data_IF_823794541023
#
_entry.id   IF_823794541023
#
_cell.length_a   1.000
_cell.length_b   1.000
_cell.length_c   1.000
_cell.angle_alpha   90.00
_cell.angle_beta   90.00
_cell.angle_gamma   90.00
#
_symmetry.space_group_name_H-M   'P 1'
#
loop_
_entity.id
_entity.type
_entity.pdbx_description
1 polymer ?
#
# COMPACT_ATOMS: atom_id res chain seq x y z
N UNK A 1 0.78 0.72 -34.86
CA UNK A 1 0.66 1.48 -32.71
C UNK A 1 1.11 2.73 -32.64
N UNK A 2 1.96 3.69 -33.26
CA UNK A 2 2.16 4.83 -32.99
C UNK A 2 1.14 5.70 -33.76
N UNK A 3 0.54 5.71 -35.08
CA UNK A 3 -0.83 6.68 -35.05
C UNK A 3 -2.03 6.12 -34.60
N UNK A 4 -1.79 4.83 -34.08
CA UNK A 4 -3.29 4.88 -33.07
C UNK A 4 -3.28 5.84 -31.67
N UNK A 5 -2.05 5.39 -31.59
CA UNK A 5 -1.54 5.97 -29.93
C UNK A 5 -1.71 7.75 -30.24
N UNK A 6 -1.16 8.41 -31.55
CA UNK A 6 -1.47 9.63 -31.76
C UNK A 6 -2.55 10.15 -32.05
N UNK A 7 -3.80 8.59 -33.13
CA UNK A 7 -4.99 9.26 -32.66
C UNK A 7 -5.71 9.50 -31.30
N UNK A 8 -5.04 8.58 -30.13
CA UNK A 8 -5.87 8.38 -28.80
C UNK A 8 -5.51 9.95 -28.38
N UNK A 9 -4.40 10.45 -28.21
CA UNK A 9 -3.48 11.72 -27.98
C UNK A 9 -4.89 12.90 -28.48
N UNK A 10 -5.14 12.76 -29.31
CA UNK A 10 -5.94 14.00 -29.95
C UNK A 10 -7.89 13.79 -29.33
N UNK A 11 -8.04 12.58 -28.66
CA UNK A 11 -9.28 12.26 -28.74
C UNK A 11 -9.81 12.64 -26.58
N UNK A 12 -8.37 12.78 -26.19
CA UNK A 12 -8.26 12.78 -24.28
C UNK A 12 -8.00 14.53 -24.22
N UNK A 13 -8.64 14.77 -22.84
CA UNK A 13 -8.27 15.54 -22.70
C UNK A 13 -6.41 16.11 -21.88
N UNK A 14 -6.50 15.07 -21.69
CA UNK A 14 -4.70 14.63 -21.25
C UNK A 14 -4.14 14.87 -22.23
N UNK A 15 -2.72 14.33 -22.26
CA UNK A 15 -1.75 13.89 -23.24
C UNK A 15 -0.92 12.49 -23.66
N UNK A 16 -0.65 11.92 -24.70
CA UNK A 16 0.18 10.51 -24.94
C UNK A 16 1.47 10.84 -25.06
N UNK A 17 2.72 10.62 -24.35
CA UNK A 17 3.82 10.92 -24.77
C UNK A 17 4.67 9.66 -25.50
N UNK A 18 4.97 9.77 -26.86
CA UNK A 18 5.60 8.60 -28.14
C UNK A 18 6.66 9.03 -27.83
N UNK A 19 7.61 10.05 -27.74
CA UNK A 19 8.61 10.59 -28.11
C UNK A 19 9.48 9.23 -26.81
N UNK A 20 11.03 9.01 -27.35
CA UNK A 20 12.19 8.18 -26.68
C UNK A 20 12.75 8.67 -25.43
N UNK A 21 12.66 10.40 -24.86
CA UNK A 21 12.99 10.26 -23.98
C UNK A 21 12.29 10.00 -22.66
N UNK A 22 10.87 10.43 -22.74
CA UNK A 22 9.45 10.08 -22.14
C UNK A 22 9.23 8.55 -22.12
N UNK A 23 9.75 7.32 -22.99
CA UNK A 23 9.43 6.02 -22.92
C UNK A 23 10.81 5.45 -21.95
N UNK A 24 11.72 6.09 -22.18
CA UNK A 24 12.96 6.05 -21.71
C UNK A 24 13.10 6.34 -20.17
N UNK A 25 12.55 7.36 -19.63
CA UNK A 25 12.35 7.94 -18.05
C UNK A 25 11.10 6.48 -17.46
N UNK A 26 10.26 6.42 -18.26
CA UNK A 26 9.19 5.58 -17.85
C UNK A 26 9.21 3.91 -17.79
N UNK A 27 10.56 3.52 -18.78
CA UNK A 27 10.95 2.45 -18.80
C UNK A 27 11.22 1.37 -17.51
N UNK A 28 11.98 2.28 -16.27
CA UNK A 28 12.23 1.94 -14.90
C UNK A 28 11.08 2.76 -13.58
N UNK A 29 11.21 1.72 -12.99
CA UNK A 29 10.85 2.07 -11.41
C UNK A 29 12.20 2.32 -10.37
N UNK A 30 11.97 2.29 -9.40
CA UNK A 30 12.62 2.07 -8.38
C UNK A 30 13.89 0.69 -7.97
N UNK A 31 13.37 -0.17 -9.19
CA UNK A 31 13.87 -1.37 -9.07
C UNK A 31 14.72 -1.62 -10.03
N UNK A 32 15.62 -2.65 -10.00
CA UNK A 32 16.86 -3.20 -10.86
C UNK A 32 16.23 -3.24 -12.85
N UNK A 33 14.71 -3.30 -12.53
CA UNK A 33 14.21 -4.01 -13.74
C UNK A 33 13.73 -2.82 -15.02
N UNK A 34 14.12 -3.04 -16.29
CA UNK A 34 13.95 -1.61 -17.11
C UNK A 34 12.92 -2.69 -17.99
N UNK A 35 12.05 -2.35 -19.01
CA UNK A 35 11.08 -2.66 -20.05
C UNK A 35 10.90 -0.87 -20.89
N UNK A 36 11.19 -0.89 -22.35
CA UNK A 36 10.39 0.41 -23.08
C UNK A 36 8.74 -0.10 -23.38
N UNK A 37 8.45 1.42 -22.78
CA UNK A 37 6.49 1.15 -22.74
C UNK A 37 6.38 1.13 -24.62
N UNK A 38 5.19 1.05 -24.79
CA UNK A 38 4.51 1.77 -26.14
C UNK A 38 4.60 3.10 -26.48
N UNK A 39 3.71 3.69 -24.65
CA UNK A 39 3.95 4.82 -24.99
C UNK A 39 3.36 5.53 -22.94
N UNK A 40 3.25 7.00 -22.56
CA UNK A 40 3.11 7.44 -21.73
C UNK A 40 1.89 7.74 -21.83
N UNK A 41 0.66 7.59 -21.34
CA UNK A 41 -0.93 8.57 -20.94
C UNK A 41 -0.46 9.47 -19.80
N UNK A 42 -1.22 10.41 -19.66
CA UNK A 42 -1.53 11.14 -18.51
C UNK A 42 -2.92 12.17 -18.53
N UNK A 43 -3.59 10.88 -18.00
CA UNK A 43 -5.11 11.52 -18.02
C UNK A 43 -4.97 12.75 -17.30
N UNK A 44 -6.51 13.42 -17.34
CA UNK A 44 -7.00 14.24 -16.82
C UNK A 44 -8.06 13.87 -15.77
N UNK A 45 -9.02 13.32 -16.32
CA UNK A 45 -9.99 13.22 -16.07
C UNK A 45 -10.59 11.39 -16.30
N UNK A 46 -11.74 11.21 -15.73
CA UNK A 46 -12.62 10.07 -15.70
C UNK A 46 -12.82 9.66 -17.22
N UNK A 47 -13.36 10.29 -18.19
CA UNK A 47 -13.56 10.24 -19.78
C UNK A 47 -12.34 9.61 -20.09
N UNK A 48 -10.97 10.47 -19.83
CA UNK A 48 -9.92 9.85 -20.38
C UNK A 48 -9.47 8.79 -20.01
N UNK A 49 -9.64 8.39 -18.94
CA UNK A 49 -9.19 6.76 -18.19
C UNK A 49 -10.26 5.93 -19.00
N UNK A 50 -11.50 5.99 -19.39
CA UNK A 50 -12.02 5.14 -19.69
C UNK A 50 -12.02 5.21 -21.53
N UNK A 51 -11.76 5.91 -21.99
CA UNK A 51 -10.70 6.30 -23.94
C UNK A 51 -10.01 5.64 -23.56
N UNK A 52 -8.52 5.67 -22.51
CA UNK A 52 -7.39 4.81 -22.72
C UNK A 52 -7.68 3.51 -22.64
N UNK A 53 -8.60 2.87 -21.23
CA UNK A 53 -8.81 1.56 -21.20
C UNK A 53 -9.93 1.18 -22.58
N UNK A 54 -10.34 1.75 -23.24
CA UNK A 54 -11.43 1.45 -24.43
C UNK A 54 -10.15 1.17 -25.49
N UNK A 55 -9.37 1.96 -25.58
CA UNK A 55 -8.21 1.83 -26.60
C UNK A 55 -7.17 0.86 -26.26
N UNK A 56 -7.03 0.29 -25.27
CA UNK A 56 -6.53 -0.80 -24.62
C UNK A 56 -6.79 -2.01 -25.46
N UNK A 57 -8.39 -1.98 -24.95
CA UNK A 57 -9.16 -3.07 -25.10
C UNK A 57 -9.01 -3.70 -26.99
N UNK A 58 -9.32 -2.19 -27.71
CA UNK A 58 -9.69 -2.48 -29.27
C UNK A 58 -8.43 -2.80 -30.02
N UNK A 59 -6.79 -2.52 -29.10
CA UNK A 59 -5.93 -3.00 -29.87
C UNK A 59 -5.30 -3.94 -29.33
N UNK A 60 -5.75 -4.85 -28.17
CA UNK A 60 -5.03 -5.61 -27.52
C UNK A 60 -3.67 -5.24 -26.49
N UNK A 61 -3.62 -3.98 -26.10
CA UNK A 61 -2.23 -3.40 -25.28
C UNK A 61 -2.27 -3.84 -24.45
N UNK A 62 -1.58 -4.12 -23.55
CA UNK A 62 -1.61 -4.30 -21.61
C UNK A 62 -1.37 -2.32 -21.52
N UNK A 63 -2.27 -2.39 -20.10
CA UNK A 63 -2.22 -1.30 -19.44
C UNK A 63 -1.28 -0.95 -18.42
N UNK A 64 -0.50 -0.25 -17.81
CA UNK A 64 0.39 -0.47 -17.06
C UNK A 64 -0.15 1.13 -16.11
N UNK A 65 -0.65 0.59 -14.71
CA UNK A 65 -1.53 1.84 -14.25
C UNK A 65 0.22 2.34 -12.96
N UNK A 66 0.41 3.80 -12.93
CA UNK A 66 1.55 4.03 -12.10
C UNK A 66 1.36 5.19 -11.68
N UNK A 67 2.06 5.69 -10.60
CA UNK A 67 1.88 6.99 -9.94
C UNK A 67 3.51 7.28 -9.40
N UNK A 68 3.42 7.43 -8.71
CA UNK A 68 5.24 7.66 -7.61
C UNK A 68 5.88 6.39 -8.71
N UNK A 69 5.83 5.43 -9.24
CA UNK A 69 7.03 4.60 -9.30
C UNK A 69 7.89 4.59 -8.62
N UNK A 70 7.58 4.39 -7.18
CA UNK A 70 8.82 3.95 -6.10
C UNK A 70 9.32 2.40 -5.87
N UNK A 71 8.09 1.58 -6.60
CA UNK A 71 8.28 0.21 -6.64
C UNK A 71 9.91 -0.01 -6.24
N UNK A 72 10.00 -1.05 -5.53
CA UNK A 72 11.40 -2.28 -5.77
C UNK A 72 11.48 -3.03 -6.34
N UNK A 73 10.01 -3.83 -6.73
CA UNK A 73 9.76 -4.88 -7.04
C UNK A 73 9.29 -5.40 -9.08
N UNK A 74 9.83 -3.75 -9.90
CA UNK A 74 9.21 -3.49 -11.40
C UNK A 74 7.81 -3.67 -11.54
N UNK A 75 7.07 -3.24 -10.59
CA UNK A 75 5.50 -3.29 -10.39
C UNK A 75 4.72 -2.52 -11.48
N UNK A 76 5.31 -1.45 -11.93
CA UNK A 76 5.02 -0.29 -12.86
C UNK A 76 6.01 -0.49 -14.24
N UNK A 77 6.99 -1.89 -14.10
CA UNK A 77 7.68 -1.88 -15.50
C UNK A 77 7.14 -2.83 -16.45
N UNK A 78 7.10 -2.15 -18.01
CA UNK A 78 6.04 -3.31 -19.06
C UNK A 78 6.23 -2.51 -20.41
N UNK A 79 5.84 -3.03 -21.43
CA UNK A 79 5.82 -3.11 -22.67
C UNK A 79 4.70 -2.15 -23.11
N UNK A 80 3.68 -2.33 -22.27
CA UNK A 80 2.29 -1.84 -22.27
C UNK A 80 2.02 -0.53 -22.42
N UNK A 81 1.27 0.07 -22.11
CA UNK A 81 0.80 1.84 -22.66
C UNK A 81 0.81 2.07 -20.67
N UNK A 82 1.75 2.85 -20.19
CA UNK A 82 2.01 3.32 -19.03
C UNK A 82 1.01 4.82 -18.80
N UNK A 83 -0.11 4.31 -18.13
CA UNK A 83 -1.09 5.36 -17.34
C UNK A 83 -0.58 5.87 -15.94
N UNK A 84 -0.03 7.15 -16.35
CA UNK A 84 0.50 7.67 -15.24
C UNK A 84 -0.44 8.75 -14.28
N UNK A 85 -1.07 8.63 -13.61
CA UNK A 85 -2.22 9.44 -12.53
C UNK A 85 -1.69 10.32 -12.05
N UNK A 86 -0.44 10.47 -11.30
CA UNK A 86 0.23 11.17 -10.62
C UNK A 86 0.57 12.62 -10.78
N UNK A 87 -0.19 12.72 -12.07
CA UNK A 87 0.03 14.35 -12.77
C UNK A 87 -1.25 14.88 -12.34
N UNK A 88 -2.59 14.56 -12.45
CA UNK A 88 -3.64 15.35 -12.71
C UNK A 88 -4.95 14.73 -11.50
N UNK A 89 -4.46 13.44 -11.09
CA UNK A 89 -5.32 12.79 -9.77
C UNK A 89 -4.60 12.85 -8.40
N UNK A 90 -4.64 14.27 -8.12
CA UNK A 90 -3.87 14.48 -7.00
C UNK A 90 -4.94 15.29 -5.70
N UNK A 91 -6.11 15.35 -5.87
CA UNK A 91 -6.64 16.13 -4.62
C UNK A 91 -7.35 15.12 -3.44
N UNK A 92 -7.27 15.77 -2.41
CA UNK A 92 -7.79 15.60 -1.06
C UNK A 92 -9.15 16.02 -1.75
N UNK A 93 -10.02 15.09 -1.91
CA UNK A 93 -11.27 14.86 -2.17
C UNK A 93 -12.47 15.67 -0.79
N UNK A 94 -12.76 14.96 0.26
CA UNK A 94 -13.20 15.09 1.63
C UNK A 94 -12.64 14.79 2.75
N UNK A 95 -12.71 15.76 4.12
CA UNK A 95 -12.27 14.46 5.48
C UNK A 95 -13.62 14.98 6.39
N UNK A 96 -13.86 13.54 6.65
CA UNK A 96 -14.96 13.22 7.77
C UNK A 96 -14.74 13.19 8.81
N UNK A 97 -14.14 14.24 9.78
CA UNK A 97 -13.86 13.95 11.20
C UNK A 97 -14.29 13.27 12.10
N UNK A 98 -15.57 13.17 12.03
CA UNK A 98 -16.47 12.09 12.79
C UNK A 98 -15.75 10.69 13.20
N UNK A 99 -16.01 10.33 11.30
CA UNK A 99 -15.38 9.03 11.21
C UNK A 99 -13.91 8.85 11.02
N UNK A 100 -13.22 9.86 11.50
CA UNK A 100 -11.42 9.91 10.81
C UNK A 100 -11.12 9.54 9.80
N UNK A 101 -12.02 9.69 8.59
CA UNK A 101 -11.90 8.97 7.24
C UNK A 101 -11.50 10.49 6.30
N UNK A 102 -10.84 10.00 5.10
CA UNK A 102 -10.57 10.56 4.12
C UNK A 102 -10.60 10.26 2.84
N UNK A 103 -11.41 10.84 2.08
CA UNK A 103 -11.49 10.49 0.58
C UNK A 103 -10.43 11.12 -0.29
N UNK A 104 -9.58 10.42 -0.92
CA UNK A 104 -8.13 11.28 -1.83
C UNK A 104 -8.22 10.20 -3.30
N UNK A 105 -7.60 11.30 -4.03
CA UNK A 105 -6.91 10.34 -5.22
C UNK A 105 -5.60 9.70 -5.51
N UNK A 106 -5.66 8.69 -6.09
CA UNK A 106 -4.81 8.33 -6.07
C UNK A 106 -2.62 9.03 -5.89
N UNK A 107 -2.86 10.15 -6.80
CA UNK A 107 -1.50 10.99 -6.70
C UNK A 107 -1.72 11.65 -5.83
N UNK A 108 -2.24 11.53 -4.67
CA UNK A 108 -2.04 12.32 -3.31
C UNK A 108 -0.95 11.70 -2.58
N UNK A 109 0.37 12.50 -2.30
CA UNK A 109 1.67 11.67 -2.00
C UNK A 109 1.50 11.70 -0.17
N UNK A 110 1.40 11.04 0.20
CA UNK A 110 1.69 10.24 2.00
C UNK A 110 1.74 11.31 2.53
N UNK A 111 2.98 11.94 2.56
CA UNK A 111 3.84 13.12 3.83
C UNK A 111 2.48 14.64 3.33
N UNK A 112 2.53 14.98 2.21
CA UNK A 112 1.97 15.81 1.96
C UNK A 112 0.06 15.66 2.38
N UNK A 113 -0.38 14.23 2.22
CA UNK A 113 -2.07 13.83 3.00
C UNK A 113 -1.39 13.98 4.65
N UNK A 114 -0.29 13.98 5.23
CA UNK A 114 -0.05 14.08 6.95
C UNK A 114 0.01 15.57 7.21
N UNK A 115 0.47 16.31 6.28
CA UNK A 115 0.79 17.31 6.98
C UNK A 115 -0.79 17.97 6.47
N UNK A 116 -1.66 18.10 5.59
CA UNK A 116 -3.31 18.33 5.82
C UNK A 116 -4.12 17.92 7.04
N UNK A 117 -3.69 16.72 7.68
CA UNK A 117 -4.27 16.14 8.64
C UNK A 117 -3.74 16.96 9.80
N UNK A 118 -2.70 16.69 9.93
CA UNK A 118 -1.95 17.21 11.34
C UNK A 118 -2.87 18.21 12.24
N UNK A 119 -3.03 19.25 11.70
CA UNK A 119 -3.88 20.33 12.09
C UNK A 119 -5.84 20.00 13.20
N UNK A 120 -5.93 18.85 12.47
CA UNK A 120 -6.92 17.91 12.86
C UNK A 120 -7.09 16.74 14.10
N UNK A 121 -5.22 17.42 14.67
CA UNK A 121 -5.19 15.82 15.11
C UNK A 121 -5.39 14.48 14.58
N UNK A 122 -5.31 14.04 13.30
CA UNK A 122 -5.33 12.95 12.83
C UNK A 122 -4.02 13.06 11.98
N UNK A 123 -3.67 11.58 11.49
CA UNK A 123 -2.67 10.96 10.11
C UNK A 123 -3.22 9.58 9.67
N UNK A 124 -2.69 9.02 8.53
CA UNK A 124 -2.65 8.09 7.78
C UNK A 124 -1.55 7.36 8.26
N UNK A 125 -1.87 6.40 9.11
CA UNK A 125 -0.67 5.85 9.72
C UNK A 125 0.13 4.44 9.38
N UNK A 126 0.06 4.13 7.85
CA UNK A 126 1.11 3.29 7.30
C UNK A 126 2.47 4.09 6.31
N UNK A 127 3.30 3.81 7.13
CA UNK A 127 4.77 4.28 6.82
C UNK A 127 5.61 3.55 5.77
N UNK A 128 6.19 4.49 5.00
CA UNK A 128 6.79 3.98 4.12
C UNK A 128 8.26 4.71 4.13
N UNK A 129 9.37 4.15 4.06
CA UNK A 129 10.93 4.75 3.35
C UNK A 129 10.55 5.62 2.38
N UNK A 130 9.76 5.69 1.78
CA UNK A 130 9.48 7.04 0.35
C UNK A 130 8.10 7.45 0.72
N UNK A 131 7.83 7.60 1.80
CA UNK A 131 6.93 8.53 2.85
C UNK A 131 6.80 9.92 2.15
N UNK A 132 8.02 10.35 1.77
CA UNK A 132 7.66 11.98 0.94
C UNK A 132 7.79 12.15 -0.23
N UNK A 133 7.25 11.36 -1.09
CA UNK A 133 7.05 10.76 -2.50
C UNK A 133 6.22 9.88 -2.99
N UNK A 134 5.97 8.54 -1.96
CA UNK A 134 5.17 7.90 -2.63
C UNK A 134 3.55 7.94 -2.81
N UNK A 135 3.11 7.73 -3.14
CA UNK A 135 1.44 8.63 -3.79
C UNK A 135 0.43 7.01 -2.99
N UNK A 136 -0.64 7.67 -2.63
CA UNK A 136 -1.67 6.43 -1.76
C UNK A 136 -2.03 5.29 -2.65
N UNK A 137 -2.57 5.96 -4.20
CA UNK A 137 -2.74 4.84 -5.21
C UNK A 137 -1.68 3.65 -5.46
N UNK A 138 -0.47 4.21 -5.19
CA UNK A 138 0.84 3.35 -5.37
C UNK A 138 0.94 2.74 -3.84
N UNK A 139 0.94 2.89 -3.13
CA UNK A 139 0.71 2.07 -1.21
C UNK A 139 -0.51 1.20 -1.42
N UNK A 140 -1.71 1.56 -2.17
CA UNK A 140 -2.73 0.90 -2.23
C UNK A 140 -2.85 -0.43 -3.13
N UNK A 141 -2.26 0.02 -4.15
CA UNK A 141 -1.70 -1.05 -5.12
C UNK A 141 -0.86 -2.29 -4.56
N UNK A 142 0.22 -1.41 -3.74
CA UNK A 142 1.42 -2.20 -3.12
C UNK A 142 1.05 -3.36 -1.68
N UNK A 143 -0.01 -2.89 -1.73
CA UNK A 143 -0.38 -3.25 0.20
C UNK A 143 0.85 -2.45 1.00
N UNK A 144 1.32 -1.06 1.38
CA UNK A 144 2.51 -0.92 1.51
C UNK A 144 2.40 -0.68 2.82
N UNK A 145 3.66 -1.17 4.02
CA UNK A 145 3.33 -1.23 4.89
C UNK A 145 5.06 -0.55 5.24
N UNK A 146 5.32 -0.34 6.21
CA UNK A 146 6.44 -0.18 7.27
C UNK A 146 6.40 -0.35 8.69
N UNK A 147 7.69 0.78 9.10
CA UNK A 147 8.28 0.57 10.69
C UNK A 147 7.34 0.89 11.54
N UNK A 148 5.84 1.01 11.04
CA UNK A 148 4.78 1.92 12.26
C UNK A 148 3.78 0.68 11.96
N UNK A 149 4.26 -0.56 11.12
CA UNK A 149 3.05 -1.22 10.95
C UNK A 149 2.64 -2.48 11.92
N UNK A 150 3.40 -2.38 12.68
CA UNK A 150 3.06 -3.14 14.33
C UNK A 150 2.16 -2.65 14.95
N UNK A 151 2.02 -1.55 14.90
CA UNK A 151 0.60 0.01 15.84
C UNK A 151 -0.22 0.15 14.65
N UNK A 152 0.19 0.54 13.58
CA UNK A 152 -0.99 1.32 12.61
C UNK A 152 -1.21 0.49 11.72
N UNK A 153 -0.76 -1.15 11.55
CA UNK A 153 -1.37 -2.10 10.66
C UNK A 153 -0.80 -1.29 8.87
N UNK A 154 -1.23 -2.57 7.92
CA UNK A 154 -0.70 -2.19 6.57
C UNK A 154 -1.63 -1.27 5.70
N UNK A 155 -1.39 -0.67 4.61
CA UNK A 155 -2.64 0.19 3.79
C UNK A 155 -4.02 -0.71 3.92
N UNK A 156 -3.78 -2.08 2.93
CA UNK A 156 -5.26 -2.74 3.11
C UNK A 156 -6.11 -2.15 4.51
N UNK A 157 -5.99 -2.45 5.49
CA UNK A 157 -6.45 -2.32 6.68
C UNK A 157 -6.93 -0.88 7.17
N UNK A 158 -6.38 -0.39 6.03
CA UNK A 158 -7.25 1.76 6.43
C UNK A 158 -8.06 1.44 5.05
N UNK A 159 -8.67 0.80 3.96
CA UNK A 159 -9.12 0.80 3.02
C UNK A 159 -10.74 0.96 3.90
N UNK A 160 -11.71 1.92 3.61
CA UNK A 160 -13.16 2.13 3.53
C UNK A 160 -13.31 1.57 2.61
N UNK A 161 -13.12 2.06 1.40
CA UNK A 161 -13.30 2.20 -0.17
C UNK A 161 -12.88 2.65 -1.55
N UNK A 162 -13.24 2.21 -2.02
CA UNK A 162 -12.73 2.50 -3.82
C UNK A 162 -13.49 2.92 -4.60
N UNK A 163 -13.28 3.14 -5.92
CA UNK A 163 -13.95 3.71 -7.02
C UNK A 163 -12.79 3.69 -8.02
N UNK A 164 -13.35 3.00 -9.16
CA UNK A 164 -12.38 2.54 -9.75
C UNK A 164 -13.25 2.35 -11.21
N UNK A 165 -12.21 2.24 -12.46
CA UNK A 165 -12.60 1.84 -13.81
C UNK A 165 -12.45 0.48 -13.89
N UNK A 166 -13.65 -0.54 -14.55
CA UNK A 166 -13.22 -1.70 -14.73
C UNK A 166 -12.95 -1.46 -16.17
N UNK A 167 -12.42 -2.68 -16.40
CA UNK A 167 -11.87 -3.17 -17.98
C UNK A 167 -12.80 -2.86 -19.12
N UNK A 168 -14.01 -2.92 -19.29
CA UNK A 168 -15.34 -1.95 -20.22
C UNK A 168 -15.35 -0.90 -19.91
N UNK A 169 -14.53 -0.19 -19.57
CA UNK A 169 -14.81 1.15 -19.15
C UNK A 169 -15.90 1.55 -17.89
N UNK A 170 -16.68 1.04 -17.39
CA UNK A 170 -17.40 0.72 -16.62
C UNK A 170 -16.55 1.36 -14.99
N UNK A 171 -17.82 2.21 -14.48
CA UNK A 171 -17.03 2.84 -12.98
C UNK A 171 -17.78 1.78 -11.61
N UNK A 172 -17.00 1.47 -10.69
CA UNK A 172 -17.50 1.12 -9.87
C UNK A 172 -17.31 1.20 -8.41
N UNK A 173 -17.78 1.54 -7.32
CA UNK A 173 -17.71 1.91 -5.77
C UNK A 173 -17.58 0.32 -4.86
N UNK A 174 -16.14 0.29 -5.01
CA UNK A 174 -16.17 -1.32 -3.63
C UNK A 174 -15.65 -0.47 -2.12
N UNK A 175 -16.81 -1.07 -1.49
CA UNK A 175 -17.27 -1.14 0.11
C UNK A 175 -17.95 -2.02 0.82
N UNK A 176 -17.76 -2.17 1.88
CA UNK A 176 -18.72 -2.66 2.94
C UNK A 176 -20.06 -2.90 2.28
N UNK A 177 -20.34 -4.43 1.92
CA UNK A 177 -21.83 -5.18 1.85
C UNK A 177 -22.07 -5.75 2.69
N UNK A 178 -23.53 -5.96 3.11
CA UNK A 178 -24.07 -7.09 3.57
C UNK A 178 -24.23 -8.27 2.62
N UNK A 179 -24.38 -9.31 3.05
CA UNK A 179 -24.29 -10.49 2.80
C UNK A 179 -26.17 -9.97 1.21
N UNK A 180 -27.32 -9.75 1.77
CA UNK A 180 -28.22 -9.19 0.77
C UNK A 180 -27.66 -7.90 -0.32
N UNK A 181 -27.18 -6.77 0.48
CA UNK A 181 -26.67 -5.84 -0.73
C UNK A 181 -25.26 -6.57 -1.73
N UNK A 182 -24.98 -8.05 -0.99
CA UNK A 182 -23.95 -8.71 -2.11
C UNK A 182 -24.60 -9.12 -3.15
N UNK A 183 -25.92 -10.18 -2.93
CA UNK A 183 -27.07 -10.87 -3.57
C UNK A 183 -27.13 -9.78 -4.65
N UNK A 184 -27.88 -9.05 -4.35
CA UNK A 184 -28.59 -7.90 -5.58
C UNK A 184 -27.31 -7.54 -6.29
N UNK A 185 -25.97 -7.06 -6.16
CA UNK A 185 -24.99 -7.02 -6.65
C UNK A 185 -24.81 -8.15 -7.97
N UNK A 186 -24.73 -9.25 -7.60
CA UNK A 186 -24.75 -10.57 -8.24
C UNK A 186 -25.74 -10.92 -9.32
N UNK A 187 -26.60 -10.33 -8.96
CA UNK A 187 -28.08 -10.10 -9.98
C UNK A 187 -28.11 -8.91 -11.03
N UNK A 188 -26.94 -7.88 -10.87
CA UNK A 188 -26.94 -6.90 -11.99
C UNK A 188 -26.36 -7.47 -13.32
N UNK A 189 -26.84 -6.79 -14.16
CA UNK A 189 -26.28 -7.43 -15.95
C UNK A 189 -25.17 -6.05 -16.23
N UNK A 190 -24.14 -6.19 -15.10
CA UNK A 190 -23.30 -5.56 -15.05
C UNK A 190 -22.10 -6.36 -14.79
N UNK A 191 -21.03 -5.22 -15.50
CA UNK A 191 -19.39 -5.87 -15.36
C UNK A 191 -18.93 -6.32 -13.80
N UNK A 192 -19.97 -5.08 -13.05
CA UNK A 192 -19.60 -5.08 -11.32
C UNK A 192 -20.25 -6.36 -11.00
N UNK A 193 -21.66 -6.26 -11.93
CA UNK A 193 -22.19 -7.81 -11.21
C UNK A 193 -22.14 -9.08 -11.65
N UNK A 194 -21.17 -9.15 -12.83
CA UNK A 194 -20.46 -10.79 -13.15
C UNK A 194 -19.38 -10.16 -12.37
N UNK A 195 -18.13 -9.47 -11.78
CA UNK A 195 -17.40 -9.82 -10.75
C UNK A 195 -18.21 -10.21 -9.41
N UNK A 196 -18.77 -9.80 -8.95
CA UNK A 196 -19.44 -10.47 -7.53
C UNK A 196 -19.65 -12.07 -8.07
N UNK A 197 -20.75 -12.10 -8.39
CA UNK A 197 -21.42 -13.54 -8.87
C UNK A 197 -20.11 -14.11 -9.64
N UNK A 198 -18.87 -14.03 -10.01
CA UNK A 198 -17.62 -14.60 -10.44
C UNK A 198 -16.83 -15.21 -8.82
N UNK A 199 -16.47 -13.82 -8.05
CA UNK A 199 -15.99 -14.03 -7.17
C UNK A 199 -16.49 -15.42 -6.17
N UNK A 200 -17.99 -15.02 -6.13
CA UNK A 200 -18.76 -16.16 -5.23
C UNK A 200 -19.04 -17.68 -5.77
N UNK A 201 -19.06 -17.85 -6.96
CA UNK A 201 -18.52 -18.91 -7.42
C UNK A 201 -17.45 -19.25 -7.23
N UNK A 202 -16.60 -18.63 -7.68
CA UNK A 202 -14.82 -19.12 -6.90
C UNK A 202 -15.05 -19.69 -5.69
N UNK A 203 -15.02 -18.38 -4.35
CA UNK A 203 -15.18 -18.82 -3.60
C UNK A 203 -15.88 -19.49 -2.51
N UNK A 204 -17.37 -19.91 -3.09
CA UNK A 204 -18.04 -21.04 -2.38
C UNK A 204 -17.70 -22.33 -1.68
N UNK A 205 -17.28 -22.93 -2.98
CA UNK A 205 -16.50 -24.27 -2.48
C UNK A 205 -15.97 -24.24 -1.26
N UNK A 206 -16.48 -25.09 -0.25
CA UNK A 206 -15.95 -25.36 0.75
C UNK A 206 -14.55 -25.73 0.75
N UNK A 207 -14.30 -26.81 -0.19
CA UNK A 207 -12.40 -27.33 -0.34
C UNK A 207 -11.58 -26.36 -1.09
N UNK A 208 -11.97 -25.51 -1.39
CA UNK A 208 -11.37 -23.80 -2.23
C UNK A 208 -10.93 -23.35 -0.76
N UNK A 209 -12.24 -23.06 0.05
CA UNK A 209 -12.06 -21.95 1.07
C UNK A 209 -11.02 -22.86 1.96
N UNK A 210 -10.86 -24.34 2.09
CA UNK A 210 -10.11 -25.12 3.48
C UNK A 210 -8.49 -24.71 2.26
N UNK A 211 -8.77 -25.14 1.21
CA UNK A 211 -7.37 -24.64 0.27
C UNK A 211 -6.17 -23.54 0.52
N UNK A 212 -7.29 -22.56 0.65
CA UNK A 212 -7.10 -20.94 0.59
C UNK A 212 -6.41 -20.83 2.09
N UNK A 213 -7.21 -21.38 2.90
CA UNK A 213 -6.85 -21.40 4.59
C UNK A 213 -5.34 -21.38 4.80
N UNK A 214 -5.66 -23.07 4.24
CA UNK A 214 -4.18 -23.99 4.49
C UNK A 214 -2.97 -23.16 4.05
N UNK A 215 -3.36 -22.95 2.09
CA UNK A 215 -1.81 -22.49 1.82
C UNK A 215 -2.00 -20.56 1.61
N UNK A 216 -2.39 -20.00 2.92
CA UNK A 216 -1.88 -18.50 3.47
C UNK A 216 -1.49 -18.22 4.30
N UNK A 217 -0.64 -17.68 4.83
CA UNK A 217 -0.14 -17.25 6.39
C UNK A 217 -1.01 -16.91 7.53
N UNK A 218 -0.37 -18.02 8.89
CA UNK A 218 -1.42 -17.64 9.62
C UNK A 218 -1.65 -16.01 10.16
N UNK A 219 -3.17 -15.89 10.79
CA UNK A 219 -3.71 -14.60 10.72
C UNK A 219 -2.84 -13.62 11.97
N UNK A 220 -2.29 -14.44 12.67
CA UNK A 220 -1.01 -13.55 13.68
C UNK A 220 -0.37 -12.82 13.31
N UNK A 221 0.47 -13.35 11.55
CA UNK A 221 1.23 -12.57 10.94
C UNK A 221 0.38 -11.11 10.44
N UNK A 222 0.95 -10.16 10.99
CA UNK A 222 0.39 -8.68 10.46
C UNK A 222 0.98 -8.78 9.17
N UNK A 223 1.93 -8.42 8.85
CA UNK A 223 2.26 -7.94 7.38
C UNK A 223 2.55 -9.53 6.67
N UNK A 224 1.43 -9.49 5.33
CA UNK A 224 0.86 -10.30 4.31
C UNK A 224 0.97 -9.62 3.44
N UNK A 225 1.50 -9.55 2.70
CA UNK A 225 1.80 -9.38 1.06
C UNK A 225 2.57 -10.09 0.49
N UNK A 226 0.99 -11.61 -0.02
CA UNK A 226 1.11 -12.52 -0.32
C UNK A 226 -0.02 -12.61 -1.78
N UNK A 227 0.32 -11.26 -2.27
CA UNK A 227 0.02 -11.07 -3.76
C UNK A 227 -1.90 -10.68 -3.11
N UNK A 228 -3.00 -11.26 -3.82
CA UNK A 228 -4.25 -11.23 -3.65
C UNK A 228 -4.58 -11.64 -2.29
N UNK A 229 -5.07 -11.06 -1.73
CA UNK A 229 -6.11 -11.60 -0.01
C UNK A 229 -7.33 -12.10 -0.41
N UNK A 230 -7.10 -13.27 -1.04
CA UNK A 230 -8.28 -13.81 -1.37
C UNK A 230 -8.53 -14.48 0.15
N UNK A 231 -7.81 -14.55 1.31
CA UNK A 231 -8.07 -15.16 2.30
C UNK A 231 -8.87 -14.30 3.19
N UNK A 232 -8.79 -13.21 2.82
CA UNK A 232 -9.34 -11.97 3.73
C UNK A 232 -11.07 -12.31 3.02
N UNK A 233 -11.35 -12.62 2.04
CA UNK A 233 -12.50 -12.20 1.51
C UNK A 233 -13.37 -13.34 1.86
N UNK A 234 -13.00 -14.10 2.81
CA UNK A 234 -13.32 -15.64 3.36
C UNK A 234 -14.18 -15.39 4.50
N UNK A 235 -13.70 -14.33 5.06
CA UNK A 235 -14.22 -13.64 6.30
C UNK A 235 -15.43 -12.94 6.55
N UNK A 236 -15.45 -12.72 4.91
CA UNK A 236 -17.42 -12.10 4.65
C UNK A 236 -18.35 -13.30 5.14
N UNK A 237 -19.56 -12.71 5.80
CA UNK A 237 -20.88 -13.17 5.91
C UNK A 237 -21.55 -14.00 4.77
N UNK A 238 -21.27 -13.60 4.06
CA UNK A 238 -21.94 -14.25 2.63
C UNK A 238 -20.83 -15.69 2.57
N UNK A 239 -19.79 -15.53 2.66
CA UNK A 239 -18.81 -16.88 2.70
C UNK A 239 -18.68 -17.90 3.99
N UNK A 240 -20.04 -17.28 4.54
CA UNK A 240 -19.79 -18.18 5.83
C UNK A 240 -18.86 -17.57 7.09
N UNK A 241 -18.41 -16.24 7.25
CA UNK A 241 -17.37 -15.64 8.09
C UNK A 241 -18.48 -14.36 9.01
N UNK A 242 -18.18 -13.52 9.13
CA UNK A 242 -18.74 -12.74 10.46
C UNK A 242 -18.42 -10.69 10.33
N UNK A 243 -17.80 -10.99 9.05
CA UNK A 243 -17.75 -9.27 8.61
C UNK A 243 -18.40 -8.62 7.22
N UNK A 244 -18.50 -7.65 6.70
CA UNK A 244 -19.26 -7.91 5.67
C UNK A 244 -18.24 -7.60 4.79
N UNK A 245 -18.85 -7.60 3.47
CA UNK A 245 -17.87 -8.00 2.38
C UNK A 245 -17.37 -6.63 1.53
N UNK A 246 -16.20 -6.87 1.37
CA UNK A 246 -15.11 -5.50 0.78
C UNK A 246 -14.44 -6.16 -0.44
N UNK A 247 -14.70 -5.91 -1.61
CA UNK A 247 -13.39 -5.83 -2.54
C UNK A 247 -12.59 -4.94 -2.90
N UNK A 248 -12.62 -4.15 -2.07
CA UNK A 248 -11.31 -3.02 -2.05
C UNK A 248 -10.20 -3.56 -1.27
N UNK A 249 -10.25 -4.47 -0.69
CA UNK A 249 -9.44 -5.37 0.02
C UNK A 249 -8.74 -6.31 -0.87
N UNK A 250 -9.45 -6.86 -1.96
CA UNK A 250 -8.35 -7.60 -2.96
C UNK A 250 -8.24 -6.91 -3.86
N UNK A 251 -7.80 -5.80 -4.17
CA UNK A 251 -8.00 -4.21 -5.25
C UNK A 251 -6.46 -3.92 -4.29
N UNK A 252 -6.65 -3.71 -3.14
CA UNK A 252 -5.32 -3.69 -2.28
C UNK A 252 -4.56 -4.76 -2.33
N UNK A 253 -3.08 -4.91 -2.65
CA UNK A 253 -2.05 -5.69 -2.89
C UNK A 253 -2.60 -6.11 -4.56
N UNK A 254 -3.19 -5.70 -5.51
CA UNK A 254 -3.56 -6.02 -6.66
C UNK A 254 -2.61 -5.56 -7.95
N UNK A 255 -1.43 -4.40 -7.27
CA UNK A 255 -0.50 -3.86 -8.48
C UNK A 255 -0.68 -3.24 -9.30
N UNK A 256 -2.27 -2.89 -9.21
CA UNK A 256 -3.42 -2.15 -10.63
C UNK A 256 -3.82 -3.68 -11.82
N UNK A 257 -3.41 -4.79 -11.53
CA UNK A 257 -4.27 -6.17 -12.14
C UNK A 257 -5.11 -6.22 -12.68
N UNK A 258 -6.30 -5.33 -11.49
CA UNK A 258 -7.82 -6.31 -11.54
C UNK A 258 -8.48 -4.80 -11.54
N UNK A 259 -8.38 -3.46 -11.61
CA UNK A 259 -9.02 -2.08 -12.04
C UNK A 259 -8.01 -1.06 -12.12
N UNK A 260 -8.87 0.19 -12.33
CA UNK A 260 -7.77 1.34 -11.91
C UNK A 260 -8.55 2.09 -11.40
N UNK A 261 -8.01 2.51 -10.20
CA UNK A 261 -8.39 2.76 -8.85
C UNK A 261 -8.07 5.11 -8.92
N UNK A 262 -9.71 5.61 -9.18
CA UNK A 262 -10.13 6.49 -9.04
C UNK A 262 -9.75 7.76 -7.88
N UNK A 263 -10.49 6.98 -6.64
CA UNK A 263 -10.66 7.35 -5.18
C UNK A 263 -10.43 6.21 -4.54
N UNK A 264 -9.90 7.21 -3.48
CA UNK A 264 -9.63 5.82 -2.63
C UNK A 264 -9.86 6.81 -0.40
N UNK A 265 -11.07 6.08 -0.17
CA UNK A 265 -11.62 6.37 1.57
C UNK A 265 -10.49 5.44 2.34
N UNK A 266 -10.15 6.58 3.03
CA UNK A 266 -9.04 5.43 4.18
C UNK A 266 -9.77 5.75 5.58
N UNK A 267 -9.58 5.48 6.48
CA UNK A 267 -9.25 5.45 7.57
C UNK A 267 -8.21 5.89 8.31
N UNK A 268 -8.46 6.65 9.34
CA UNK A 268 -7.55 7.53 9.90
C UNK A 268 -6.81 7.60 11.35
N UNK A 269 -5.61 7.54 11.72
CA UNK A 269 -5.39 7.10 13.32
C UNK A 269 -5.18 8.54 13.74
N UNK A 270 -5.75 8.47 14.99
CA UNK A 270 -4.93 10.03 16.31
C UNK A 270 -3.75 10.08 15.83
N UNK A 271 -3.29 11.28 15.68
CA UNK A 271 -1.63 11.85 16.07
C UNK A 271 -0.75 10.60 17.05
N UNK A 272 0.05 9.84 16.79
CA UNK A 272 0.94 9.43 17.79
C UNK A 272 1.33 10.44 18.81
N UNK A 273 1.62 9.86 20.09
CA UNK A 273 1.79 10.50 21.44
C UNK A 273 3.24 11.44 20.88
N UNK A 274 3.56 12.69 21.58
CA UNK A 274 4.90 13.55 21.32
C UNK A 274 6.01 13.31 21.89
N UNK A 275 5.63 12.40 22.76
CA UNK A 275 7.06 12.00 23.43
C UNK A 275 7.17 10.88 23.43
N UNK A 276 8.49 10.98 22.90
CA UNK A 276 9.04 9.60 21.88
C UNK A 276 10.45 8.90 22.34
N UNK A 277 10.96 7.84 22.61
CA UNK A 277 12.35 7.51 22.98
C UNK A 277 12.57 6.02 21.86
N UNK A 278 14.23 6.24 21.36
CA UNK A 278 14.72 5.20 20.65
C UNK A 278 15.66 4.19 21.55
N UNK A 279 15.17 3.14 21.97
CA UNK A 279 16.38 1.91 22.24
C UNK A 279 16.91 1.49 21.37
N UNK A 280 18.27 1.45 21.27
CA UNK A 280 19.11 0.54 20.20
C UNK A 280 19.94 -0.70 21.03
N UNK A 281 19.69 -1.77 20.59
CA UNK A 281 20.01 -3.15 21.49
C UNK A 281 20.80 -3.84 20.26
N UNK A 282 22.37 -4.06 21.14
CA UNK A 282 23.57 -4.62 20.03
C UNK A 282 23.57 -5.90 20.17
N UNK A 283 23.87 -6.66 19.21
CA UNK A 283 24.15 -8.04 19.15
C UNK A 283 25.43 -8.70 18.39
N UNK A 284 26.14 -9.62 19.77
CA UNK A 284 27.11 -10.03 18.44
C UNK A 284 26.58 -11.60 17.34
N UNK A 285 25.56 -12.12 17.71
CA UNK A 285 24.75 -12.47 16.07
C UNK A 285 23.71 -12.32 16.08
N UNK A 286 23.28 -12.75 15.10
CA UNK A 286 21.84 -12.25 14.51
C UNK A 286 20.64 -13.39 14.75
N UNK A 287 21.37 -14.66 15.57
CA UNK A 287 20.67 -15.26 16.11
C UNK A 287 19.73 -14.61 17.16
N UNK A 288 21.20 -14.50 18.25
CA UNK A 288 20.45 -13.77 19.53
C UNK A 288 19.79 -12.41 19.37
N UNK A 289 19.66 -11.82 18.28
CA UNK A 289 18.93 -10.38 18.18
C UNK A 289 17.78 -10.75 17.55
N UNK A 290 17.50 -11.93 16.83
CA UNK A 290 15.86 -12.89 16.78
C UNK A 290 15.40 -13.04 17.61
N UNK A 291 16.01 -13.75 18.79
CA UNK A 291 15.32 -14.30 19.49
C UNK A 291 15.08 -13.06 20.75
N UNK A 292 15.23 -11.85 21.09
CA UNK A 292 14.89 -10.97 22.00
C UNK A 292 13.56 -10.27 21.08
N UNK A 293 13.36 -10.50 19.41
CA UNK A 293 11.94 -10.06 19.17
C UNK A 293 10.78 -10.50 19.88
N UNK A 294 10.60 -11.45 20.04
CA UNK A 294 9.01 -11.81 20.34
C UNK A 294 9.38 -11.64 22.11
N UNK A 295 10.11 -11.40 23.31
CA UNK A 295 10.15 -10.76 24.53
C UNK A 295 9.61 -9.25 24.28
N UNK A 296 10.87 -8.78 23.22
CA UNK A 296 10.25 -6.93 23.10
C UNK A 296 8.86 -6.63 22.66
N UNK A 297 8.27 -7.29 21.85
CA UNK A 297 6.96 -7.24 21.26
C UNK A 297 5.85 -7.35 22.26
N UNK A 298 5.98 -7.76 23.32
CA UNK A 298 5.39 -7.67 25.12
C UNK A 298 5.14 -6.36 25.24
N UNK A 299 6.01 -5.54 24.70
CA UNK A 299 6.05 -4.01 25.00
C UNK A 299 5.08 -3.15 23.98
N UNK A 300 4.74 -1.95 24.36
CA UNK A 300 3.35 -1.53 23.51
C UNK A 300 4.65 -0.65 22.69
N UNK A 301 5.44 -1.14 21.32
CA UNK A 301 6.17 -0.91 20.91
C UNK A 301 5.70 -0.07 19.74
N UNK A 302 5.83 1.21 19.02
CA UNK A 302 5.49 1.88 17.99
C UNK A 302 6.52 1.37 16.87
N UNK A 303 7.61 1.03 16.80
CA UNK A 303 8.90 0.05 15.58
C UNK A 303 9.45 -0.49 16.55
N UNK A 304 9.96 -2.04 15.62
CA UNK A 304 10.87 -2.78 15.97
C UNK A 304 11.87 -3.22 14.81
N UNK A 305 12.89 -2.49 14.96
CA UNK A 305 13.64 -2.47 13.25
C UNK A 305 14.98 -3.45 13.58
N UNK A 306 15.12 -3.87 12.80
CA UNK A 306 16.47 -4.83 12.79
C UNK A 306 17.32 -4.25 11.55
N UNK A 307 18.50 -4.21 11.74
CA UNK A 307 19.52 -4.03 10.90
C UNK A 307 20.50 -4.93 10.67
N UNK A 308 21.26 -5.63 10.09
CA UNK A 308 22.10 -6.40 10.16
C UNK A 308 23.69 -6.06 9.76
N UNK A 309 24.95 -6.67 10.05
CA UNK A 309 26.16 -6.25 9.83
C UNK A 309 26.23 -5.57 8.43
N UNK A 310 25.63 -6.17 7.38
CA UNK A 310 26.02 -5.91 5.56
C UNK A 310 25.28 -4.77 5.69
N UNK A 311 23.76 -4.37 6.20
CA UNK A 311 23.95 -2.91 6.65
C UNK A 311 24.13 -1.95 7.02
N UNK A 312 24.66 -2.01 7.94
CA UNK A 312 25.62 -1.58 8.88
C UNK A 312 26.69 -0.70 8.44
N UNK A 313 27.67 -2.23 7.76
CA UNK A 313 28.92 -1.87 6.82
C UNK A 313 28.70 -0.69 6.07
N UNK A 314 27.50 -0.97 4.77
CA UNK A 314 27.17 0.11 3.86
C UNK A 314 27.20 1.05 4.38
N UNK A 315 26.70 1.55 5.23
CA UNK A 315 26.20 2.71 5.41
C UNK A 315 28.10 3.69 6.10
N UNK A 316 28.99 3.09 6.50
CA UNK A 316 30.03 3.13 6.91
C UNK A 316 31.07 4.57 6.17
N UNK A 317 30.97 4.03 4.71
CA UNK A 317 31.38 4.63 3.62
C UNK A 317 30.90 5.61 2.77
N UNK A 318 28.95 5.73 2.97
CA UNK A 318 27.96 6.47 3.04
C UNK A 318 28.64 7.71 3.40
N UNK A 319 28.62 9.05 2.57
CA UNK A 319 28.90 10.21 3.15
C UNK A 319 27.85 10.96 3.58
N UNK A 320 26.34 10.49 3.37
CA UNK A 320 25.37 10.81 3.90
C UNK A 320 24.88 10.14 5.11
N UNK A 321 25.03 8.56 5.42
CA UNK A 321 24.69 8.20 6.17
C UNK A 321 25.71 7.85 7.05
N UNK A 322 26.91 8.14 7.14
CA UNK A 322 28.22 7.65 8.18
C UNK A 322 27.85 9.42 9.44
N UNK A 323 26.79 10.11 9.17
CA UNK A 323 27.15 10.74 10.27
C UNK A 323 25.36 10.61 11.24
N UNK A 324 24.43 9.66 10.30
CA UNK A 324 23.82 9.06 11.03
C UNK A 324 23.52 7.58 12.24
N UNK A 325 25.34 7.48 11.86
CA UNK A 325 25.44 6.12 12.75
C UNK A 325 25.88 6.07 14.25
N UNK A 326 25.55 7.40 14.78
CA UNK A 326 25.68 8.10 16.63
C UNK A 326 25.09 7.03 17.49
N UNK A 327 24.72 5.98 16.81
CA UNK A 327 23.34 5.21 17.73
C UNK A 327 24.59 4.05 17.67
N UNK A 328 25.62 3.53 16.49
CA UNK A 328 26.13 2.06 16.35
C UNK A 328 27.42 2.27 17.54
N UNK A 329 27.40 1.49 18.30
CA UNK A 329 28.40 1.10 19.47
C UNK A 329 29.27 -0.32 18.60
N UNK A 330 30.40 -0.09 18.89
CA UNK A 330 31.60 -1.31 18.78
C UNK A 330 31.44 -1.88 16.71
N UNK A 331 31.20 -3.00 16.69
CA UNK A 331 30.86 -3.79 15.51
C UNK A 331 30.28 -4.72 15.37
N UNK A 332 28.63 -4.70 15.60
CA UNK A 332 27.85 -5.16 16.40
C UNK A 332 27.48 -5.82 14.81
N UNK A 333 26.95 -7.94 14.98
CA UNK A 333 26.67 -8.26 14.00
C UNK A 333 24.95 -8.05 13.74
N UNK A 334 24.27 -7.38 14.17
CA UNK A 334 23.04 -6.57 14.14
C UNK A 334 22.65 -5.55 15.15
N UNK A 335 21.83 -4.78 14.99
CA UNK A 335 21.41 -3.81 16.06
C UNK A 335 19.54 -4.04 15.75
N UNK A 336 18.69 -3.97 17.04
CA UNK A 336 17.45 -3.88 17.29
C UNK A 336 16.94 -2.54 17.38
N UNK A 337 16.37 -1.95 17.03
CA UNK A 337 15.93 -0.53 17.12
C UNK A 337 13.97 -0.53 17.49
N UNK A 338 14.25 -0.04 19.07
CA UNK A 338 12.76 -0.55 19.47
C UNK A 338 12.17 1.29 20.11
N UNK A 339 11.12 1.44 19.75
CA UNK A 339 10.45 2.71 19.77
C UNK A 339 9.65 2.72 20.49
N UNK A 340 9.49 3.49 21.82
CA UNK A 340 8.38 3.60 22.63
C UNK A 340 7.69 4.82 22.54
N UNK A 341 6.33 4.94 22.66
CA UNK A 341 6.04 6.30 22.65
C UNK A 341 4.94 6.55 23.91
N UNK A 342 4.76 8.17 24.62
CA UNK A 342 4.01 8.20 25.37
C UNK A 342 3.45 9.59 25.36
N UNK A 343 1.82 9.92 25.71
CA UNK A 343 1.55 11.24 26.33
C UNK A 343 1.98 12.07 27.31
N UNK A 344 3.02 11.47 27.93
CA UNK A 344 3.63 12.34 29.13
C UNK A 344 5.33 11.40 29.00
N UNK A 345 6.25 12.78 29.27
CA UNK A 345 7.20 12.34 29.68
C UNK A 345 7.46 11.13 31.10
N UNK A 346 7.05 10.81 32.07
CA UNK A 346 6.07 9.67 33.29
C UNK A 346 6.05 8.68 32.24
N UNK A 347 5.01 8.65 31.76
CA UNK A 347 4.30 7.61 30.96
C UNK A 347 5.56 6.93 30.33
N UNK A 348 6.42 8.18 29.65
CA UNK A 348 7.43 7.35 28.69
C UNK A 348 8.35 6.73 29.06
N UNK A 349 9.31 7.50 30.33
CA UNK A 349 9.97 6.83 31.59
C UNK A 349 9.60 5.47 32.34
N UNK A 350 8.16 5.09 32.23
CA UNK A 350 7.69 3.73 32.72
C UNK A 350 7.88 2.37 31.47
N UNK A 351 7.45 3.37 30.41
CA UNK A 351 7.34 2.40 29.48
C UNK A 351 9.04 1.91 28.89
N UNK A 352 9.82 2.87 29.19
CA UNK A 352 11.19 2.92 28.68
C UNK A 352 11.92 1.28 30.24
N UNK A 353 11.43 1.79 31.24
CA UNK A 353 11.49 0.86 32.34
C UNK A 353 11.21 -0.47 32.12
N UNK A 354 10.27 -0.70 31.62
CA UNK A 354 9.36 -1.80 31.04
C UNK A 354 10.05 -2.73 30.11
N UNK A 355 10.52 -1.90 28.95
CA UNK A 355 10.93 -2.35 28.22
C UNK A 355 12.14 -3.10 28.43
N UNK A 356 13.48 -1.93 29.34
CA UNK A 356 14.91 -2.60 29.43
C UNK A 356 14.44 -3.68 30.33
N UNK A 357 13.69 -3.99 31.70
CA UNK A 357 13.61 -5.04 32.24
C UNK A 357 13.22 -6.50 31.30
N UNK A 358 12.36 -6.38 30.24
CA UNK A 358 12.46 -7.18 29.07
C UNK A 358 13.67 -7.88 28.46
N UNK A 359 14.37 -6.96 28.05
CA UNK A 359 15.82 -6.61 27.36
C UNK A 359 16.76 -7.65 28.08
N UNK A 360 16.59 -7.38 29.61
CA UNK A 360 17.68 -8.46 30.63
C UNK A 360 17.33 -9.17 31.04
N UNK A 361 15.90 -9.85 30.79
CA UNK A 361 15.76 -11.03 30.65
C UNK A 361 15.74 -11.80 30.14
N UNK A 362 15.80 -11.63 28.86
CA UNK A 362 16.18 -12.10 27.40
C UNK A 362 17.32 -12.79 27.56
#
# INVERSE_FOLDING_TARGET
>A
MNAALEKLSQTINGTVQLDPLSKALYATDASVYRKIPLGVAFPKDLNDLQRIIQFCNDHSVGLIPRTAGTSLAGQCVGDGLVVDVSKHFTEIISLDLEKKQVTVQPGVIRDELNDYLAPHGLFFGPNTSTANRCMIGGMVGNNSSGTTSIKYGVTREKIVSMKAVLWDGSTAEFKDLSSDAFKDKMLEASAEGQIYKGIYNLLSPLEIQSQITDAFPKKEIHRRNTGYAIDLLLEADILGGDAPFNMAHLLSGSEGTLALTTEITLQLDDLPPSYAAMVVTHYNSLEDCLKDVAPVMKCNLYTCEMMDKIILDCTKSNREQSENRKFVEGDPAAVLMLEVRAFSEEALQKNLLQLQNEIKTS
#
